data_IF_614042123091
#
_entry.id   IF_614042123091
#
_cell.length_a   1.000
_cell.length_b   1.000
_cell.length_c   1.000
_cell.angle_alpha   90.00
_cell.angle_beta   90.00
_cell.angle_gamma   90.00
#
_symmetry.space_group_name_H-M   'P 1'
#
loop_
_entity.id
_entity.type
_entity.pdbx_description
1 polymer ?
#
# COMPACT_ATOMS: atom_id res chain seq x y z
N UNK A 1 18.18 19.01 68.36
CA UNK A 1 18.54 19.60 67.08
C UNK A 1 18.71 18.58 66.14
N UNK A 2 18.33 18.29 64.62
CA UNK A 2 17.48 18.67 63.52
C UNK A 2 17.31 17.34 62.65
N UNK A 3 16.40 16.28 62.57
CA UNK A 3 15.16 16.16 61.83
C UNK A 3 15.92 17.04 60.30
N UNK A 4 16.10 16.07 59.46
CA UNK A 4 15.75 16.41 57.74
C UNK A 4 16.57 15.23 56.93
N UNK A 5 16.51 14.17 56.83
CA UNK A 5 16.69 13.53 55.33
C UNK A 5 16.11 12.30 55.01
N UNK A 6 14.63 12.72 55.59
CA UNK A 6 13.84 11.82 54.90
C UNK A 6 12.63 12.69 54.25
N UNK A 7 12.70 12.76 52.57
CA UNK A 7 11.88 12.53 51.73
C UNK A 7 13.08 13.53 50.18
N UNK A 8 13.47 12.87 49.42
CA UNK A 8 13.93 13.01 48.52
C UNK A 8 14.25 12.05 47.28
N UNK A 9 13.68 10.67 47.15
CA UNK A 9 13.83 9.28 46.37
C UNK A 9 12.36 9.31 46.58
N UNK A 10 11.28 9.64 47.11
CA UNK A 10 9.73 9.48 46.69
C UNK A 10 8.76 10.73 46.04
N UNK A 11 8.94 11.29 45.12
CA UNK A 11 8.88 12.18 43.95
C UNK A 11 9.09 11.91 42.75
N UNK A 12 9.85 11.23 42.46
CA UNK A 12 10.42 10.38 40.83
C UNK A 12 9.62 9.12 40.37
N UNK A 13 8.33 9.03 40.55
CA UNK A 13 7.52 8.24 40.03
C UNK A 13 6.22 8.39 40.33
N UNK A 14 5.45 9.75 39.63
CA UNK A 14 4.51 10.20 39.44
C UNK A 14 4.25 11.38 38.69
N UNK A 15 4.74 11.50 37.67
CA UNK A 15 4.62 11.68 35.99
C UNK A 15 4.89 10.34 35.26
N UNK A 16 4.49 9.70 35.55
CA UNK A 16 4.15 8.44 34.22
C UNK A 16 2.68 9.29 33.71
N UNK A 17 2.91 10.03 31.92
CA UNK A 17 1.85 10.46 31.23
C UNK A 17 0.97 8.90 31.75
N UNK A 18 -0.30 9.12 32.35
CA UNK A 18 -1.28 8.10 32.49
C UNK A 18 -2.43 8.28 31.24
N UNK A 19 -1.86 7.85 30.39
CA UNK A 19 -2.31 7.08 29.09
C UNK A 19 -2.93 6.32 29.70
N UNK A 20 -4.22 6.26 30.68
CA UNK A 20 -5.32 4.91 30.55
C UNK A 20 -5.55 4.59 29.19
N UNK A 21 -4.43 3.67 28.99
CA UNK A 21 -5.14 2.79 27.55
C UNK A 21 -6.44 2.09 27.25
N UNK A 22 -7.37 3.20 26.85
CA UNK A 22 -8.63 2.67 26.23
C UNK A 22 -8.70 1.46 25.15
N UNK A 23 -7.69 1.28 24.78
CA UNK A 23 -7.98 0.24 24.20
C UNK A 23 -6.10 -0.50 23.20
N UNK A 24 -5.95 -1.54 22.83
CA UNK A 24 -4.72 -1.94 22.92
C UNK A 24 -3.85 -1.51 21.52
N UNK A 25 -4.22 -0.59 20.81
CA UNK A 25 -3.96 -0.02 19.78
C UNK A 25 -3.86 1.57 20.09
N UNK A 26 -3.98 2.19 20.78
CA UNK A 26 -3.60 3.62 21.04
C UNK A 26 -4.30 4.77 20.73
N UNK A 27 -5.41 4.28 20.25
CA UNK A 27 -6.49 4.71 18.98
C UNK A 27 -7.48 5.70 20.15
N UNK A 28 -7.24 7.10 19.99
CA UNK A 28 -8.16 7.94 20.93
C UNK A 28 -10.22 7.43 21.03
N UNK A 29 -10.41 7.39 22.14
CA UNK A 29 -11.71 6.64 22.44
C UNK A 29 -12.94 7.45 22.86
N UNK A 30 -13.66 7.70 22.18
CA UNK A 30 -15.33 8.37 22.57
C UNK A 30 -16.32 7.58 23.09
N UNK A 31 -16.03 6.90 23.55
CA UNK A 31 -17.55 6.02 23.95
C UNK A 31 -18.46 6.22 24.72
N UNK A 32 -17.45 7.17 26.16
CA UNK A 32 -18.38 7.65 27.45
C UNK A 32 -18.92 8.90 27.24
N UNK A 33 -18.14 9.52 25.96
CA UNK A 33 -18.70 10.98 25.24
C UNK A 33 -19.64 10.67 24.77
N UNK A 34 -19.92 9.56 24.00
CA UNK A 34 -21.08 9.00 22.98
C UNK A 34 -22.25 8.53 23.71
N UNK A 35 -21.94 7.69 25.05
CA UNK A 35 -22.95 7.38 25.79
C UNK A 35 -23.83 8.40 26.46
N UNK A 36 -23.31 9.55 27.08
CA UNK A 36 -23.90 10.45 27.58
C UNK A 36 -25.17 11.52 26.29
N UNK A 37 -24.38 11.35 25.32
CA UNK A 37 -24.80 12.00 23.91
C UNK A 37 -26.24 10.99 22.77
N UNK A 38 -26.39 10.31 23.48
CA UNK A 38 -27.25 9.06 22.30
C UNK A 38 -28.22 9.62 22.40
N UNK A 39 -29.29 10.45 23.48
CA UNK A 39 -30.67 10.90 23.05
C UNK A 39 -30.80 11.95 22.77
N UNK A 40 -29.66 12.86 22.28
CA UNK A 40 -29.51 14.55 21.95
C UNK A 40 -29.22 14.29 20.88
N UNK A 41 -28.20 13.74 20.15
CA UNK A 41 -27.40 13.53 18.66
C UNK A 41 -28.07 12.31 17.93
N UNK A 42 -27.85 10.80 18.57
CA UNK A 42 -27.98 10.18 18.01
C UNK A 42 -28.82 9.65 17.82
N UNK A 43 -29.69 9.33 18.15
CA UNK A 43 -31.62 9.09 18.09
C UNK A 43 -32.20 9.98 18.01
N UNK A 44 -32.14 11.20 17.89
CA UNK A 44 -32.73 12.33 17.72
C UNK A 44 -33.60 12.66 16.44
N UNK A 45 -34.68 13.29 16.47
CA UNK A 45 -35.01 13.62 15.08
C UNK A 45 -33.67 14.95 13.92
N UNK A 46 -33.49 14.85 13.01
CA UNK A 46 -33.11 16.07 12.19
C UNK A 46 -33.38 17.59 12.26
N UNK A 47 -34.50 17.59 12.77
CA UNK A 47 -35.06 18.88 13.29
C UNK A 47 -34.39 19.42 14.53
N UNK A 48 -34.35 18.21 15.43
CA UNK A 48 -33.73 19.05 16.70
C UNK A 48 -32.38 18.79 16.91
N UNK A 49 -31.82 18.16 16.00
CA UNK A 49 -30.06 18.04 16.17
C UNK A 49 -29.80 19.14 15.47
N UNK A 50 -30.27 19.90 14.09
CA UNK A 50 -30.00 21.28 14.15
C UNK A 50 -29.90 22.40 14.53
N UNK A 51 -30.63 22.01 15.95
CA UNK A 51 -30.43 23.27 16.80
C UNK A 51 -29.44 23.24 17.65
N UNK A 52 -28.46 21.61 17.58
CA UNK A 52 -27.16 21.70 18.61
C UNK A 52 -26.04 22.41 17.76
N UNK A 53 -25.17 23.41 18.44
CA UNK A 53 -24.16 23.74 18.16
C UNK A 53 -22.99 22.50 18.23
N UNK A 54 -21.98 23.23 17.48
CA UNK A 54 -20.69 21.60 17.78
C UNK A 54 -20.01 22.21 19.02
N UNK A 55 -19.67 20.88 19.56
CA UNK A 55 -19.40 20.87 20.89
C UNK A 55 -18.44 20.11 21.41
N UNK A 56 -17.29 20.88 21.99
CA UNK A 56 -16.23 20.15 22.70
C UNK A 56 -16.10 19.20 23.78
N UNK A 57 -15.68 18.26 23.93
CA UNK A 57 -15.87 17.29 25.05
C UNK A 57 -14.48 16.54 25.21
N UNK A 58 -14.36 16.60 26.67
CA UNK A 58 -12.84 15.71 26.93
C UNK A 58 -13.35 14.81 28.17
N UNK A 59 -12.70 13.74 27.64
CA UNK A 59 -12.91 11.99 28.13
C UNK A 59 -12.46 12.05 29.37
N UNK A 60 -12.42 11.15 30.13
CA UNK A 60 -11.54 10.71 31.63
C UNK A 60 -10.04 10.64 31.03
N UNK A 61 -9.54 10.11 29.96
CA UNK A 61 -7.92 10.57 29.30
C UNK A 61 -7.59 11.55 29.10
N UNK A 62 -8.41 13.04 29.12
CA UNK A 62 -8.15 13.86 28.73
C UNK A 62 -8.01 14.43 27.52
N UNK A 63 -8.45 13.52 26.52
CA UNK A 63 -8.31 13.72 24.81
C UNK A 63 -9.80 14.51 24.45
N UNK A 64 -9.55 15.32 23.89
CA UNK A 64 -10.76 15.91 23.36
C UNK A 64 -11.50 15.39 22.10
N UNK A 65 -12.86 15.55 22.15
CA UNK A 65 -13.34 15.10 20.78
C UNK A 65 -14.51 17.00 20.53
N UNK A 66 -14.85 17.01 19.25
CA UNK A 66 -15.70 17.85 18.90
C UNK A 66 -16.55 16.64 18.43
N UNK A 67 -18.22 17.29 18.66
CA UNK A 67 -19.44 16.11 17.86
C UNK A 67 -19.93 18.02 17.10
N UNK A 68 -20.19 17.02 16.14
CA UNK A 68 -20.76 18.73 15.26
C UNK A 68 -21.74 17.78 14.21
N UNK A 69 -22.46 17.82 13.73
CA UNK A 69 -23.44 17.93 12.28
C UNK A 69 -23.00 18.86 11.17
N UNK A 70 -22.55 17.45 9.62
CA UNK A 70 -22.71 17.78 8.52
C UNK A 70 -23.43 17.27 7.72
N UNK A 71 -24.21 18.02 7.23
CA UNK A 71 -25.68 17.61 5.92
C UNK A 71 -24.64 17.76 4.38
N UNK A 72 -25.16 16.43 3.79
CA UNK A 72 -25.07 15.83 2.16
C UNK A 72 -26.60 16.13 1.48
N UNK A 73 -26.53 15.96 0.36
CA UNK A 73 -27.75 15.71 -0.38
C UNK A 73 -28.49 15.19 0.64
N UNK A 74 -28.43 13.81 0.58
CA UNK A 74 -29.38 12.38 1.24
C UNK A 74 -29.04 12.37 2.43
N UNK A 75 -27.98 12.61 3.05
CA UNK A 75 -27.92 12.07 4.14
C UNK A 75 -26.64 13.10 5.41
N UNK A 76 -27.19 13.20 6.65
CA UNK A 76 -26.93 14.00 7.21
C UNK A 76 -26.07 13.01 8.37
N UNK A 77 -24.74 13.61 8.92
CA UNK A 77 -23.48 12.60 9.19
C UNK A 77 -23.34 13.55 10.49
N UNK A 78 -23.37 12.28 11.68
CA UNK A 78 -23.18 13.02 13.37
C UNK A 78 -21.55 12.80 13.68
N UNK A 79 -20.60 13.81 13.14
CA UNK A 79 -18.96 13.60 13.67
C UNK A 79 -19.18 13.41 15.13
N UNK A 80 -17.95 12.69 15.55
CA UNK A 80 -17.24 12.61 16.88
C UNK A 80 -15.95 12.52 17.14
N UNK A 81 -15.10 13.62 16.31
CA UNK A 81 -14.04 13.60 16.21
C UNK A 81 -12.80 14.16 17.49
N UNK A 82 -11.36 13.40 17.69
CA UNK A 82 -10.89 13.94 18.03
C UNK A 82 -9.90 15.17 17.71
N UNK A 83 -9.31 16.31 18.63
CA UNK A 83 -8.76 16.92 18.47
C UNK A 83 -7.26 16.13 17.63
N UNK A 84 -7.09 17.35 16.74
CA UNK A 84 -5.74 16.90 16.11
C UNK A 84 -4.71 18.29 15.73
N UNK A 85 -3.44 18.22 15.99
CA UNK A 85 -2.58 19.59 15.63
C UNK A 85 -2.11 19.26 13.84
N UNK A 86 -2.61 20.08 13.35
CA UNK A 86 -1.84 20.62 11.96
C UNK A 86 -1.11 21.47 12.12
N UNK A 87 -0.33 21.71 11.08
CA UNK A 87 0.77 23.14 10.55
C UNK A 87 -0.01 23.32 9.30
N UNK A 88 -0.08 24.59 9.60
CA UNK A 88 -0.99 25.60 8.98
C UNK A 88 0.55 26.54 8.43
N UNK A 89 0.63 26.67 7.13
CA UNK A 89 1.19 27.92 6.70
C UNK A 89 0.60 29.19 6.58
N UNK A 90 0.78 30.03 7.34
CA UNK A 90 -0.16 31.31 6.96
C UNK A 90 0.78 32.28 6.23
N UNK A 91 0.00 32.54 4.72
CA UNK A 91 0.60 33.86 4.49
C UNK A 91 0.31 35.37 4.63
N UNK A 92 1.57 36.03 5.18
CA UNK A 92 1.11 37.55 5.18
C UNK A 92 1.54 38.19 4.31
N UNK A 93 1.45 39.47 4.60
CA UNK A 93 2.58 40.18 3.99
C UNK A 93 3.91 40.78 4.45
N UNK A 94 4.28 40.17 6.08
CA UNK A 94 5.31 40.17 6.69
C UNK A 94 5.87 38.70 6.30
N UNK A 95 5.62 38.34 5.65
CA UNK A 95 6.12 36.44 5.08
C UNK A 95 5.28 35.11 5.23
N UNK A 96 5.82 33.86 5.57
CA UNK A 96 5.08 33.08 5.65
C UNK A 96 5.27 32.85 7.34
N UNK A 97 4.26 32.34 7.62
CA UNK A 97 4.45 31.72 9.08
C UNK A 97 3.70 30.18 9.26
N UNK A 98 4.51 29.26 9.48
CA UNK A 98 3.79 28.02 9.96
C UNK A 98 3.34 27.76 11.68
N UNK A 99 1.74 27.86 11.91
CA UNK A 99 1.31 27.79 12.96
C UNK A 99 0.68 26.42 13.34
N UNK A 100 0.51 25.89 14.37
CA UNK A 100 0.24 25.32 14.87
C UNK A 100 -1.73 25.47 15.60
N UNK A 101 -2.55 24.32 14.70
CA UNK A 101 -3.65 24.85 14.95
C UNK A 101 -4.34 23.41 15.01
N UNK A 102 -5.38 23.31 16.19
CA UNK A 102 -5.90 22.16 16.78
C UNK A 102 -7.23 22.31 15.48
N UNK A 103 -7.69 20.91 15.34
CA UNK A 103 -8.87 20.74 14.45
C UNK A 103 -9.48 19.31 14.87
N UNK A 104 -10.54 19.08 14.12
CA UNK A 104 -11.01 18.10 14.54
C UNK A 104 -11.34 17.45 13.24
N UNK A 105 -10.41 16.53 12.31
CA UNK A 105 -10.51 16.05 11.45
C UNK A 105 -11.64 14.36 11.66
N UNK A 106 -12.79 14.55 10.42
CA UNK A 106 -13.66 13.41 10.23
C UNK A 106 -13.63 12.33 10.03
N UNK A 107 -12.00 12.05 10.10
CA UNK A 107 -11.59 10.47 9.46
C UNK A 107 -10.33 10.24 9.85
N UNK A 108 -9.62 11.20 10.80
CA UNK A 108 -8.57 10.59 11.48
C UNK A 108 -8.73 9.44 12.49
N UNK A 109 -7.71 9.02 13.24
CA UNK A 109 -7.75 7.65 13.80
C UNK A 109 -8.73 7.95 15.47
N UNK A 110 -9.42 7.42 15.56
CA UNK A 110 -10.57 7.31 16.66
C UNK A 110 -11.93 8.44 16.30
N UNK A 111 -12.10 8.54 15.40
CA UNK A 111 -12.87 9.36 14.49
C UNK A 111 -14.14 8.72 14.18
N UNK A 112 -15.65 8.84 14.98
CA UNK A 112 -16.44 7.96 15.11
C UNK A 112 -17.45 8.82 14.10
N UNK A 113 -18.39 8.13 13.16
CA UNK A 113 -19.45 9.03 12.43
C UNK A 113 -20.33 8.10 12.10
N UNK A 114 -21.84 8.34 12.45
CA UNK A 114 -22.84 8.05 12.07
C UNK A 114 -23.58 8.48 11.06
N UNK A 115 -23.75 8.44 9.98
CA UNK A 115 -24.36 8.56 8.87
C UNK A 115 -26.33 8.21 8.59
N UNK A 116 -27.12 8.90 8.44
CA UNK A 116 -28.59 9.04 8.82
C UNK A 116 -29.08 9.22 7.47
N UNK A 117 -30.05 8.73 6.78
CA UNK A 117 -30.76 9.50 6.35
C UNK A 117 -31.75 10.40 6.10
N UNK A 118 -31.79 11.41 5.36
CA UNK A 118 -32.06 12.72 5.89
C UNK A 118 -33.92 12.78 5.84
N UNK A 119 -34.49 11.90 4.54
CA UNK A 119 -35.75 11.71 4.65
C UNK A 119 -36.58 11.32 5.49
N UNK A 120 -35.85 9.55 6.39
CA UNK A 120 -36.30 8.96 6.99
C UNK A 120 -36.07 9.18 8.35
N UNK A 121 -34.30 9.99 9.21
CA UNK A 121 -33.78 9.78 10.40
C UNK A 121 -33.62 8.18 10.34
N UNK A 122 -33.35 7.56 9.77
CA UNK A 122 -33.10 6.00 10.41
C UNK A 122 -31.70 6.30 9.92
N UNK A 123 -31.03 5.33 10.65
CA UNK A 123 -28.96 5.12 10.81
C UNK A 123 -29.07 4.31 9.59
N UNK A 124 -27.97 4.58 8.53
CA UNK A 124 -27.60 3.81 7.17
C UNK A 124 -26.40 3.23 7.81
N UNK A 125 -25.35 4.02 8.74
CA UNK A 125 -24.00 3.16 9.16
C UNK A 125 -23.60 4.20 9.99
N UNK A 126 -22.82 3.56 11.18
CA UNK A 126 -21.29 3.75 11.60
C UNK A 126 -20.36 3.18 11.01
N UNK A 127 -19.15 4.54 10.86
CA UNK A 127 -17.84 4.42 10.41
C UNK A 127 -17.12 4.77 11.44
N UNK A 128 -15.85 4.18 11.63
CA UNK A 128 -14.81 4.27 12.92
C UNK A 128 -13.62 4.17 11.77
N UNK A 129 -12.67 4.88 12.14
CA UNK A 129 -11.25 5.29 11.44
C UNK A 129 -10.80 4.78 12.57
N UNK A 130 -9.69 3.79 12.40
CA UNK A 130 -8.47 3.95 13.42
C UNK A 130 -7.10 3.60 12.87
N UNK A 131 -7.05 4.24 11.72
CA UNK A 131 -5.94 4.49 10.71
C UNK A 131 -5.63 5.57 10.96
N UNK A 132 -4.21 6.03 10.42
CA UNK A 132 -3.70 7.17 9.75
C UNK A 132 -4.30 7.28 8.44
N UNK A 133 -4.37 6.34 7.76
CA UNK A 133 -5.34 6.46 6.34
C UNK A 133 -6.59 6.38 6.49
N UNK A 134 -7.13 7.25 6.45
CA UNK A 134 -8.22 7.77 6.44
C UNK A 134 -9.58 6.80 5.56
N UNK A 135 -8.91 6.10 4.44
CA UNK A 135 -9.47 4.91 3.34
C UNK A 135 -9.60 3.81 4.08
N UNK A 136 -8.91 3.51 5.22
CA UNK A 136 -8.64 2.64 5.92
C UNK A 136 -9.48 2.53 7.50
N UNK A 137 -10.95 1.86 7.04
CA UNK A 137 -11.90 1.87 8.53
C UNK A 137 -13.13 0.80 8.10
N UNK A 138 -13.22 0.79 9.18
CA UNK A 138 -14.24 -0.23 9.39
C UNK A 138 -15.86 0.20 9.41
N UNK A 139 -16.41 -0.14 8.82
CA UNK A 139 -18.48 0.40 9.28
C UNK A 139 -19.38 -0.83 9.40
N UNK A 140 -20.13 -0.23 10.32
CA UNK A 140 -21.69 -1.37 10.32
C UNK A 140 -22.52 -0.73 9.72
N UNK A 141 -23.70 -1.88 9.40
CA UNK A 141 -24.57 -1.27 8.61
C UNK A 141 -26.00 -2.13 9.28
N UNK A 142 -26.75 -1.33 9.65
CA UNK A 142 -28.19 -1.78 10.06
C UNK A 142 -28.55 -3.34 9.85
N UNK A 143 -28.74 -4.28 9.93
CA UNK A 143 -29.77 -5.19 9.06
C UNK A 143 -30.81 -6.56 10.28
N UNK A 144 -31.82 -5.79 10.36
CA UNK A 144 -32.93 -6.80 10.82
C UNK A 144 -32.36 -6.58 12.28
N UNK A 145 -32.07 -7.11 13.22
CA UNK A 145 -31.91 -7.19 15.13
C UNK A 145 -30.54 -6.77 15.15
N UNK A 146 -29.57 -6.97 13.53
CA UNK A 146 -28.03 -6.95 14.08
C UNK A 146 -27.55 -5.65 13.11
N UNK A 147 -25.93 -5.89 13.63
CA UNK A 147 -25.52 -5.37 12.83
C UNK A 147 -24.40 -6.10 11.70
N UNK A 148 -24.26 -6.10 10.45
CA UNK A 148 -23.27 -6.79 9.93
C UNK A 148 -21.98 -5.06 9.95
N UNK A 149 -20.79 -5.97 9.45
CA UNK A 149 -19.32 -5.19 9.49
C UNK A 149 -19.12 -5.39 8.03
N UNK A 150 -18.18 -4.00 7.70
CA UNK A 150 -17.55 -3.81 6.65
C UNK A 150 -15.98 -3.96 7.39
N UNK A 151 -14.97 -4.40 6.83
CA UNK A 151 -13.82 -3.64 6.28
C UNK A 151 -13.18 -3.35 5.30
N UNK A 152 -12.76 -1.96 4.98
CA UNK A 152 -12.19 -1.36 3.76
C UNK A 152 -11.07 -0.79 4.02
N UNK A 153 -9.99 -1.37 2.69
CA UNK A 153 -8.94 -0.59 2.70
C UNK A 153 -9.39 -0.23 1.34
N UNK A 154 -8.66 1.13 1.17
CA UNK A 154 -8.77 2.22 0.04
C UNK A 154 -10.12 1.40 -1.27
N UNK A 155 -10.82 1.81 -0.60
CA UNK A 155 -12.56 1.92 -1.99
C UNK A 155 -13.02 0.44 -2.14
N UNK A 156 -11.33 -0.25 -1.64
CA UNK A 156 -11.88 -1.95 -1.60
C UNK A 156 -12.30 -2.68 -0.12
N UNK A 157 -13.83 -3.62 -0.55
CA UNK A 157 -14.11 -4.14 0.49
C UNK A 157 -13.37 -5.65 0.82
N UNK A 158 -12.59 -5.75 2.15
CA UNK A 158 -11.82 -6.79 2.76
C UNK A 158 -12.71 -8.07 3.03
N UNK A 159 -13.39 -7.91 3.81
CA UNK A 159 -14.94 -8.13 4.38
C UNK A 159 -16.07 -7.53 3.90
N UNK A 160 -17.48 -8.02 3.73
CA UNK A 160 -18.34 -6.95 3.46
C UNK A 160 -19.88 -7.98 4.23
N UNK A 161 -20.91 -7.13 4.77
CA UNK A 161 -21.71 -7.64 5.63
C UNK A 161 -21.64 -9.14 6.44
N UNK A 162 -20.67 -9.03 7.14
CA UNK A 162 -20.82 -9.99 8.14
C UNK A 162 -21.44 -9.80 9.07
N UNK A 163 -22.14 -10.93 9.54
CA UNK A 163 -22.91 -10.39 10.91
C UNK A 163 -22.09 -10.40 11.80
N UNK A 164 -22.43 -9.23 12.85
CA UNK A 164 -21.34 -8.98 14.03
C UNK A 164 -22.30 -9.75 15.43
N UNK A 165 -23.55 -10.45 15.41
CA UNK A 165 -24.31 -10.24 16.45
C UNK A 165 -24.81 -9.78 17.31
N UNK A 166 -24.26 -8.45 17.24
CA UNK A 166 -24.74 -7.68 17.99
C UNK A 166 -25.77 -6.45 18.01
N UNK A 167 -26.49 -5.97 18.43
CA UNK A 167 -27.85 -4.47 17.68
C UNK A 167 -27.40 -3.53 17.08
N UNK A 168 -27.26 -3.49 16.39
CA UNK A 168 -26.67 -1.72 15.53
C UNK A 168 -26.60 -0.77 16.99
N UNK A 169 -27.30 -0.34 17.51
CA UNK A 169 -27.08 0.45 18.52
C UNK A 169 -26.62 0.22 19.74
N UNK A 170 -26.31 -0.72 20.17
CA UNK A 170 -25.42 -1.05 20.80
C UNK A 170 -23.81 -0.44 20.45
N UNK A 171 -23.68 -0.14 18.91
CA UNK A 171 -22.87 0.39 18.49
C UNK A 171 -22.31 2.16 18.65
N UNK A 172 -23.44 2.38 19.21
CA UNK A 172 -23.67 3.32 19.41
C UNK A 172 -22.49 4.15 20.81
N UNK A 173 -21.94 3.72 21.44
CA UNK A 173 -21.07 3.64 22.87
C UNK A 173 -20.52 2.21 22.65
N UNK A 174 -20.27 1.43 22.46
CA UNK A 174 -19.06 0.61 22.09
C UNK A 174 -17.95 1.38 21.68
N UNK A 175 -16.65 0.85 22.93
CA UNK A 175 -14.99 1.64 22.65
C UNK A 175 -14.78 0.86 21.25
N UNK A 176 -13.72 1.31 20.97
CA UNK A 176 -13.11 1.13 20.06
C UNK A 176 -12.40 -0.98 20.31
N UNK A 177 -12.10 -0.70 22.06
CA UNK A 177 -11.78 -1.94 21.97
C UNK A 177 -13.05 -2.45 22.01
N UNK A 178 -14.13 -2.45 22.40
CA UNK A 178 -15.46 -3.29 21.81
C UNK A 178 -15.53 -3.79 20.79
N UNK A 179 -15.70 -2.97 19.74
CA UNK A 179 -15.40 -3.34 18.30
C UNK A 179 -14.34 -4.28 17.95
N UNK A 180 -13.20 -4.29 18.22
CA UNK A 180 -12.26 -5.23 18.63
C UNK A 180 -12.73 -6.32 18.79
N UNK A 181 -13.33 -6.82 19.91
CA UNK A 181 -13.61 -7.97 20.74
C UNK A 181 -14.97 -8.20 20.00
N UNK A 182 -15.58 -7.27 19.34
CA UNK A 182 -17.10 -7.81 19.02
C UNK A 182 -16.51 -8.71 17.31
N UNK A 183 -15.99 -8.30 16.64
CA UNK A 183 -14.97 -8.01 15.35
C UNK A 183 -13.99 -9.32 14.83
N UNK A 184 -12.96 -9.24 16.48
CA UNK A 184 -11.55 -10.32 16.27
C UNK A 184 -11.58 -11.84 14.89
N UNK A 185 -12.73 -12.31 15.11
CA UNK A 185 -12.89 -13.13 14.96
C UNK A 185 -13.99 -13.48 13.41
N UNK A 186 -14.11 -12.37 12.70
CA UNK A 186 -15.07 -11.95 11.56
C UNK A 186 -14.10 -11.12 10.57
N UNK A 187 -13.55 -10.00 11.01
CA UNK A 187 -12.84 -9.35 10.45
C UNK A 187 -10.85 -9.69 10.17
N UNK A 188 -10.51 -9.27 9.61
CA UNK A 188 -9.02 -10.01 9.15
C UNK A 188 -8.38 -8.90 9.57
N UNK A 189 -7.88 -8.42 10.88
CA UNK A 189 -7.40 -7.51 11.54
C UNK A 189 -6.10 -7.24 11.26
N UNK A 190 -5.23 -8.88 10.79
CA UNK A 190 -4.25 -8.80 10.68
C UNK A 190 -3.70 -7.95 9.12
N UNK A 191 -4.69 -7.45 8.23
CA UNK A 191 -4.49 -6.78 7.05
C UNK A 191 -4.45 -5.26 7.07
N UNK A 192 -4.15 -5.08 8.55
CA UNK A 192 -4.71 -3.88 9.25
C UNK A 192 -3.29 -3.63 10.42
N UNK A 193 -2.89 -4.40 10.76
CA UNK A 193 -2.20 -4.38 11.75
C UNK A 193 -0.67 -4.63 11.60
N UNK A 194 -0.01 -3.16 11.63
CA UNK A 194 1.23 -2.73 11.03
C UNK A 194 2.19 -2.87 11.79
N UNK A 195 3.84 -2.97 11.52
CA UNK A 195 5.15 -2.40 12.57
C UNK A 195 5.65 -1.69 11.44
N UNK A 196 6.07 -0.26 11.64
CA UNK A 196 6.33 0.71 10.62
C UNK A 196 8.37 0.44 10.82
N UNK A 197 8.41 -0.19 11.81
CA UNK A 197 10.31 -0.42 12.03
C UNK A 197 10.82 -1.18 11.11
N UNK A 198 10.12 -2.31 10.47
CA UNK A 198 10.43 -3.19 9.30
C UNK A 198 10.56 -2.99 8.21
N UNK A 199 10.68 -1.76 7.54
CA UNK A 199 10.84 -1.49 6.08
C UNK A 199 11.81 -0.84 6.07
N UNK A 200 13.27 -1.04 6.55
CA UNK A 200 14.34 -0.62 6.58
C UNK A 200 15.10 -0.78 5.20
N UNK A 201 14.90 -2.28 4.80
CA UNK A 201 15.74 -2.82 3.85
C UNK A 201 14.61 -2.28 2.42
N UNK A 202 13.56 -2.01 1.99
CA UNK A 202 12.66 -1.18 1.30
C UNK A 202 13.40 -0.42 1.21
N UNK A 203 13.67 0.78 2.23
CA UNK A 203 14.27 2.20 2.16
C UNK A 203 14.82 2.26 1.87
N UNK A 204 16.49 1.46 2.32
CA UNK A 204 17.34 1.64 1.71
C UNK A 204 17.74 1.07 0.00
N UNK A 205 17.01 0.03 0.06
CA UNK A 205 17.06 -0.20 -1.67
C UNK A 205 16.10 0.59 -2.66
N UNK A 206 15.53 1.29 -2.22
CA UNK A 206 14.92 2.47 -2.85
C UNK A 206 15.80 3.38 -2.91
N UNK A 207 16.38 3.75 -2.32
CA UNK A 207 17.49 4.89 -1.54
C UNK A 207 18.81 4.71 -2.83
N UNK A 208 19.33 3.50 -2.82
CA UNK A 208 20.62 2.79 -3.83
C UNK A 208 19.50 2.94 -5.43
N UNK A 209 18.79 2.74 -5.48
CA UNK A 209 17.80 2.43 -6.90
C UNK A 209 18.06 4.18 -7.40
N UNK A 210 17.34 4.98 -6.26
CA UNK A 210 16.95 6.57 -6.67
C UNK A 210 18.30 7.13 -7.05
N UNK A 211 19.36 6.97 -6.18
CA UNK A 211 20.78 7.49 -6.68
C UNK A 211 21.36 7.32 -7.93
N UNK A 212 20.72 5.38 -8.40
CA UNK A 212 21.61 5.25 -10.26
C UNK A 212 20.39 5.59 -10.70
N UNK A 213 19.31 5.97 -10.59
CA UNK A 213 18.47 6.74 -11.75
C UNK A 213 19.17 7.66 -13.03
N UNK A 214 19.67 8.78 -12.35
CA UNK A 214 20.17 10.09 -13.40
C UNK A 214 21.75 9.45 -14.38
N UNK A 215 21.78 8.11 -14.13
CA UNK A 215 22.57 6.87 -15.07
C UNK A 215 22.08 6.13 -15.54
N UNK A 216 21.19 5.95 -15.80
CA UNK A 216 19.94 4.62 -16.45
C UNK A 216 19.12 4.95 -17.79
N UNK A 217 19.62 5.19 -18.71
CA UNK A 217 19.26 5.62 -19.91
C UNK A 217 18.31 4.54 -19.98
N UNK A 218 16.61 4.74 -20.61
CA UNK A 218 16.17 3.84 -21.24
C UNK A 218 16.32 3.60 -22.43
N UNK A 219 16.33 2.02 -22.63
CA UNK A 219 16.28 1.70 -24.46
C UNK A 219 15.90 0.48 -24.85
N UNK A 220 15.35 0.18 -25.57
CA UNK A 220 14.71 -0.93 -25.62
C UNK A 220 15.24 -2.26 -25.97
N UNK A 221 15.16 -3.27 -25.43
CA UNK A 221 15.63 -4.44 -26.10
C UNK A 221 17.30 -4.72 -25.06
N UNK A 222 17.30 -3.68 -23.95
CA UNK A 222 18.90 -4.06 -23.62
C UNK A 222 19.01 -4.61 -22.32
N UNK A 223 20.05 -5.19 -21.98
CA UNK A 223 20.12 -5.56 -20.50
C UNK A 223 21.96 -5.80 -20.20
N UNK A 224 22.25 -5.99 -18.85
CA UNK A 224 23.62 -6.74 -19.05
C UNK A 224 23.37 -7.93 -18.64
N UNK A 225 24.61 -8.81 -19.15
CA UNK A 225 24.80 -10.17 -18.80
C UNK A 225 25.56 -10.66 -18.01
N UNK A 226 25.35 -11.73 -16.91
CA UNK A 226 26.33 -12.19 -16.06
C UNK A 226 27.67 -11.52 -16.04
N UNK A 227 28.70 -11.28 -17.26
CA UNK A 227 30.04 -10.41 -17.41
C UNK A 227 29.83 -9.57 -17.72
N UNK A 228 28.61 -8.56 -17.38
CA UNK A 228 28.72 -6.94 -17.56
C UNK A 228 28.96 -6.68 -18.68
N UNK A 229 28.48 -7.27 -19.68
CA UNK A 229 28.46 -7.25 -21.24
C UNK A 229 26.95 -6.53 -21.64
N UNK A 230 27.35 -5.59 -21.88
CA UNK A 230 25.69 -4.87 -22.50
C UNK A 230 25.12 -5.70 -24.12
N UNK A 231 23.83 -6.47 -23.73
CA UNK A 231 23.51 -7.43 -24.50
C UNK A 231 22.28 -6.80 -24.78
N UNK A 232 21.46 -7.80 -26.14
CA UNK A 232 20.10 -7.42 -26.68
C UNK A 232 19.21 -8.78 -26.26
N UNK A 233 18.30 -8.70 -25.17
CA UNK A 233 17.70 -9.25 -24.47
C UNK A 233 16.86 -10.49 -25.17
N UNK A 234 16.57 -10.04 -26.66
CA UNK A 234 16.29 -10.83 -27.74
C UNK A 234 16.80 -12.25 -28.19
N UNK A 235 18.34 -11.66 -28.41
CA UNK A 235 19.08 -12.87 -29.15
C UNK A 235 20.52 -12.77 -28.12
N UNK A 236 21.04 -11.81 -27.64
CA UNK A 236 22.49 -12.34 -26.13
C UNK A 236 22.89 -11.63 -27.46
N UNK A 237 23.08 -10.95 -28.57
CA UNK A 237 24.33 -10.39 -28.86
C UNK A 237 24.63 -9.13 -28.39
N UNK A 238 26.32 -8.73 -28.93
CA UNK A 238 26.31 -7.13 -28.07
C UNK A 238 25.48 -5.96 -28.81
N UNK A 239 25.07 -5.10 -27.99
CA UNK A 239 24.22 -3.73 -28.33
C UNK A 239 25.08 -3.31 -29.03
N UNK A 240 24.23 -2.15 -29.61
CA UNK A 240 25.57 -1.20 -30.97
C UNK A 240 26.23 0.01 -29.94
N UNK A 241 27.25 -0.09 -30.51
CA UNK A 241 28.40 0.90 -29.25
C UNK A 241 28.25 2.00 -29.86
N UNK A 242 27.53 2.29 -31.18
CA UNK A 242 27.55 3.57 -31.47
C UNK A 242 26.49 5.07 -30.56
N UNK A 243 25.69 3.89 -30.02
CA UNK A 243 25.09 4.30 -28.78
C UNK A 243 25.33 4.85 -27.13
N UNK A 244 26.60 4.43 -27.09
CA UNK A 244 27.02 4.37 -25.69
C UNK A 244 28.10 5.13 -25.20
N UNK A 245 27.37 5.48 -24.10
CA UNK A 245 28.00 6.62 -23.05
C UNK A 245 28.48 5.80 -22.01
N UNK A 246 30.18 5.76 -22.00
CA UNK A 246 30.57 4.97 -20.76
C UNK A 246 30.33 5.52 -19.42
N UNK A 247 29.43 6.36 -19.50
CA UNK A 247 29.30 7.07 -18.21
C UNK A 247 27.36 6.94 -17.63
N UNK A 248 26.81 5.90 -18.19
CA UNK A 248 25.38 5.72 -18.34
C UNK A 248 25.29 4.03 -18.53
N UNK A 249 24.39 3.52 -17.97
CA UNK A 249 23.60 2.13 -18.11
C UNK A 249 22.90 2.01 -19.05
N UNK A 250 22.37 0.99 -20.07
CA UNK A 250 21.62 0.83 -21.13
C UNK A 250 20.86 -0.05 -20.86
N UNK A 251 19.43 0.61 -20.13
CA UNK A 251 18.44 -0.50 -20.02
C UNK A 251 17.46 -0.55 -19.89
N UNK A 252 16.60 -1.74 -20.51
CA UNK A 252 15.00 -1.74 -21.26
C UNK A 252 13.78 -1.95 -19.96
N UNK A 253 12.96 -1.86 -20.25
CA UNK A 253 12.33 -2.35 -18.90
C UNK A 253 12.06 -3.58 -18.32
N UNK A 254 12.69 -4.79 -18.61
CA UNK A 254 12.83 -6.16 -18.24
C UNK A 254 14.58 -6.06 -18.04
N UNK A 255 15.35 -5.37 -18.43
CA UNK A 255 16.69 -5.15 -18.24
C UNK A 255 16.80 -4.13 -16.76
N UNK A 256 15.85 -3.50 -16.78
CA UNK A 256 16.02 -2.19 -15.54
C UNK A 256 15.66 -3.11 -13.70
N UNK A 257 14.38 -4.29 -14.13
CA UNK A 257 14.65 -5.28 -13.57
C UNK A 257 15.13 -6.15 -12.54
N UNK A 258 15.76 -6.51 -14.15
CA UNK A 258 16.75 -7.87 -13.46
C UNK A 258 18.69 -7.28 -13.26
N UNK A 259 18.75 -5.87 -13.33
CA UNK A 259 19.36 -4.78 -12.66
C UNK A 259 19.40 -4.87 -11.09
N UNK A 260 18.39 -5.05 -11.12
CA UNK A 260 17.66 -4.79 -9.38
C UNK A 260 17.60 -6.17 -8.74
N UNK A 261 17.29 -7.49 -9.74
CA UNK A 261 17.31 -8.70 -9.09
C UNK A 261 18.85 -9.15 -8.80
N UNK A 262 19.76 -8.39 -9.81
CA UNK A 262 21.42 -8.96 -10.12
C UNK A 262 22.03 -7.80 -8.49
N UNK A 263 21.31 -7.04 -8.98
CA UNK A 263 22.01 -6.22 -7.05
C UNK A 263 21.70 -6.85 -5.75
N UNK A 264 20.33 -7.66 -5.65
CA UNK A 264 20.10 -8.37 -4.93
C UNK A 264 21.10 -10.04 -4.82
N UNK A 265 21.19 -10.52 -5.88
CA UNK A 265 22.27 -11.68 -5.92
C UNK A 265 23.14 -11.90 -5.78
N UNK A 266 24.36 -10.62 -6.86
CA UNK A 266 25.51 -10.65 -6.61
C UNK A 266 26.17 -10.65 -5.55
N UNK A 267 25.81 -9.46 -4.73
CA UNK A 267 26.54 -9.55 -2.91
C UNK A 267 26.53 -11.34 -2.47
N UNK A 268 25.66 -11.81 -2.62
CA UNK A 268 25.65 -13.47 -1.91
C UNK A 268 26.14 -14.18 -2.98
N UNK A 269 25.87 -14.34 -4.23
CA UNK A 269 26.44 -15.33 -4.88
C UNK A 269 27.68 -15.05 -5.46
N UNK A 270 27.93 -13.58 -5.62
CA UNK A 270 29.62 -13.87 -6.68
C UNK A 270 29.43 -13.78 -8.00
N UNK A 271 28.37 -13.20 -8.13
CA UNK A 271 27.70 -13.61 -9.38
C UNK A 271 26.61 -13.14 -10.11
N UNK A 272 26.33 -12.41 -11.05
CA UNK A 272 24.86 -12.14 -11.39
C UNK A 272 23.72 -13.44 -12.15
N UNK A 273 23.05 -12.64 -12.75
CA UNK A 273 21.91 -14.00 -13.19
C UNK A 273 22.03 -14.16 -14.61
N UNK A 274 22.23 -14.98 -15.09
CA UNK A 274 22.62 -15.39 -16.93
C UNK A 274 20.71 -15.48 -17.41
N UNK A 275 21.39 -14.69 -18.95
CA UNK A 275 20.01 -14.40 -19.34
C UNK A 275 19.21 -15.80 -20.37
N UNK A 276 19.83 -17.26 -20.27
CA UNK A 276 19.54 -18.40 -20.83
C UNK A 276 17.87 -19.06 -20.04
N UNK A 277 18.06 -18.78 -18.89
CA UNK A 277 17.12 -19.40 -17.68
C UNK A 277 16.28 -18.29 -17.48
N UNK A 278 16.55 -17.08 -17.68
CA UNK A 278 15.07 -15.74 -17.59
C UNK A 278 14.47 -16.11 -18.66
N UNK A 279 14.86 -15.85 -19.80
CA UNK A 279 13.48 -15.90 -20.93
C UNK A 279 13.05 -17.53 -21.76
N UNK A 280 12.95 -18.30 -20.27
CA UNK A 280 12.69 -19.82 -20.35
C UNK A 280 10.95 -19.37 -20.14
N UNK A 281 10.19 -19.98 -21.07
CA UNK A 281 8.79 -19.69 -20.85
C UNK A 281 8.02 -20.62 -19.55
N UNK A 282 7.01 -19.65 -18.70
CA UNK A 282 6.73 -20.03 -17.62
C UNK A 282 5.10 -20.70 -17.77
N UNK A 283 4.51 -20.25 -19.20
CA UNK A 283 3.08 -20.33 -19.19
C UNK A 283 2.72 -21.06 -20.31
N UNK A 284 1.91 -22.24 -20.25
CA UNK A 284 1.61 -23.17 -21.25
C UNK A 284 0.43 -22.64 -22.39
N UNK A 285 0.65 -22.19 -23.53
CA UNK A 285 -0.44 -21.70 -24.59
C UNK A 285 -1.19 -23.09 -25.39
N UNK A 286 -2.13 -23.18 -25.50
CA UNK A 286 -2.62 -24.35 -25.91
C UNK A 286 -2.75 -23.47 -27.76
N UNK A 287 -1.72 -24.13 -28.60
CA UNK A 287 -1.95 -23.64 -30.16
C UNK A 287 -2.88 -23.47 -30.84
N UNK A 288 -3.92 -24.34 -30.97
CA UNK A 288 -5.18 -24.10 -31.59
C UNK A 288 -6.45 -22.70 -30.85
N UNK A 289 -5.92 -22.12 -29.69
CA UNK A 289 -6.53 -21.05 -29.41
C UNK A 289 -6.23 -19.79 -30.22
N UNK A 290 -7.28 -18.72 -30.00
CA UNK A 290 -6.81 -17.40 -30.57
C UNK A 290 -5.65 -16.73 -30.18
N UNK A 291 -4.99 -17.15 -28.61
CA UNK A 291 -4.09 -16.62 -27.95
C UNK A 291 -2.24 -17.67 -28.28
N UNK A 292 -2.82 -19.13 -28.65
CA UNK A 292 -1.81 -19.60 -29.44
C UNK A 292 -1.75 -18.82 -30.74
N UNK A 293 -2.44 -18.96 -31.42
CA UNK A 293 -1.83 -18.47 -33.07
C UNK A 293 -1.23 -16.90 -32.74
N UNK A 294 -1.67 -16.16 -31.88
CA UNK A 294 -0.84 -15.04 -31.48
C UNK A 294 0.32 -15.30 -31.40
N UNK A 295 0.77 -15.93 -30.28
CA UNK A 295 1.63 -15.99 -29.25
C UNK A 295 2.89 -16.69 -30.26
N UNK A 296 2.45 -17.31 -31.55
CA UNK A 296 3.36 -17.79 -32.65
C UNK A 296 4.12 -16.65 -33.62
N UNK A 297 3.49 -15.96 -33.33
CA UNK A 297 3.92 -14.18 -34.04
C UNK A 297 4.47 -13.43 -33.51
N UNK A 298 3.96 -12.76 -31.84
CA UNK A 298 4.34 -12.04 -30.94
C UNK A 298 4.62 -12.88 -30.08
N UNK A 299 5.63 -12.58 -28.93
CA UNK A 299 5.76 -12.80 -27.45
C UNK A 299 4.91 -12.15 -26.68
N UNK A 300 3.94 -12.96 -26.51
CA UNK A 300 2.91 -12.33 -25.52
C UNK A 300 2.54 -11.94 -23.78
N UNK A 301 3.92 -13.03 -23.56
CA UNK A 301 3.98 -13.59 -22.12
C UNK A 301 5.60 -13.05 -21.46
N UNK A 302 6.66 -12.47 -22.16
CA UNK A 302 8.17 -11.88 -22.15
C UNK A 302 7.89 -11.73 -20.99
N UNK A 303 7.54 -10.25 -20.25
CA UNK A 303 7.64 -10.27 -19.22
C UNK A 303 7.04 -10.57 -18.13
N UNK A 304 5.84 -11.40 -18.38
CA UNK A 304 5.30 -12.62 -17.00
C UNK A 304 6.43 -13.51 -16.97
N UNK A 305 7.09 -14.12 -18.02
CA UNK A 305 8.29 -15.07 -17.95
C UNK A 305 9.02 -14.69 -16.98
N UNK A 306 9.57 -13.45 -17.69
CA UNK A 306 10.84 -13.02 -16.91
C UNK A 306 10.84 -12.93 -15.75
N UNK A 307 9.89 -11.66 -15.13
CA UNK A 307 9.61 -11.84 -13.61
C UNK A 307 9.50 -12.88 -12.67
N UNK A 308 8.96 -14.14 -13.32
CA UNK A 308 8.84 -14.95 -12.42
C UNK A 308 10.05 -15.91 -12.61
N UNK A 309 11.14 -16.08 -13.36
CA UNK A 309 12.27 -16.78 -13.51
C UNK A 309 12.95 -15.67 -12.96
N UNK A 310 12.77 -14.46 -12.44
CA UNK A 310 14.07 -13.64 -11.79
C UNK A 310 13.61 -13.54 -10.21
N UNK A 311 12.13 -13.99 -10.03
CA UNK A 311 12.00 -13.99 -8.82
C UNK A 311 12.38 -15.47 -8.47
N UNK A 312 11.94 -16.39 -8.70
CA UNK A 312 12.44 -17.70 -8.52
C UNK A 312 14.03 -17.96 -8.58
N UNK A 313 14.83 -17.15 -9.00
CA UNK A 313 16.08 -16.96 -9.53
C UNK A 313 16.77 -16.65 -7.98
N UNK A 314 16.09 -15.05 -7.83
CA UNK A 314 16.44 -14.41 -6.38
C UNK A 314 16.10 -15.61 -5.32
N UNK A 315 15.25 -15.72 -5.30
CA UNK A 315 14.82 -17.15 -3.65
C UNK A 315 15.69 -18.24 -4.20
N UNK A 316 16.32 -19.07 -5.21
CA UNK A 316 16.88 -19.52 -4.97
C UNK A 316 18.66 -19.47 -4.28
N UNK A 317 19.27 -18.47 -4.89
CA UNK A 317 19.84 -18.04 -4.13
C UNK A 317 20.09 -17.52 -2.32
N UNK A 318 19.24 -17.35 -2.53
CA UNK A 318 19.00 -16.65 -0.91
C UNK A 318 18.74 -18.06 0.49
N UNK A 319 18.05 -18.88 -0.43
CA UNK A 319 17.58 -20.17 0.07
C UNK A 319 19.00 -21.45 -0.02
N UNK A 320 20.01 -21.04 -1.10
CA UNK A 320 21.03 -22.21 -1.39
C UNK A 320 20.29 -23.18 -2.27
N UNK A 321 18.71 -23.54 -2.39
CA UNK A 321 18.62 -24.70 -3.80
C UNK A 321 17.92 -23.78 -4.89
N UNK A 322 17.82 -24.90 -5.63
CA UNK A 322 17.36 -24.02 -6.98
C UNK A 322 16.16 -24.78 -7.49
N UNK A 323 15.01 -23.62 -7.62
CA UNK A 323 13.68 -23.47 -7.64
C UNK A 323 13.36 -23.43 -9.01
N UNK A 324 12.54 -23.83 -9.71
CA UNK A 324 11.64 -23.04 -10.75
C UNK A 324 10.68 -22.67 -10.12
N UNK A 325 10.18 -21.61 -11.13
CA UNK A 325 9.35 -20.38 -11.69
C UNK A 325 7.97 -21.62 -10.40
N UNK A 326 7.40 -22.15 -10.67
CA UNK A 326 6.39 -23.43 -9.93
C UNK A 326 6.46 -23.82 -8.67
N UNK A 327 7.95 -23.89 -8.20
CA UNK A 327 8.16 -24.60 -6.97
C UNK A 327 8.30 -23.40 -6.16
N UNK A 328 9.00 -22.09 -6.39
CA UNK A 328 9.50 -20.86 -5.69
C UNK A 328 8.68 -20.47 -4.92
N UNK A 329 6.90 -20.37 -4.93
CA UNK A 329 6.00 -20.05 -4.22
C UNK A 329 6.59 -18.37 -4.56
N UNK A 330 6.94 -17.40 -5.63
CA UNK A 330 7.20 -16.37 -5.53
C UNK A 330 5.98 -15.79 -6.25
N UNK A 331 4.76 -16.30 -6.66
CA UNK A 331 3.72 -15.77 -7.56
C UNK A 331 2.76 -15.08 -6.58
N UNK A 332 2.30 -13.54 -6.53
CA UNK A 332 1.06 -13.43 -5.83
C UNK A 332 -0.10 -13.75 -6.00
N UNK A 333 -0.84 -14.91 -5.55
CA UNK A 333 -2.51 -14.85 -5.94
C UNK A 333 -3.07 -14.39 -4.82
N UNK A 334 -2.88 -14.29 -3.88
CA UNK A 334 -3.88 -13.84 -2.83
C UNK A 334 -5.03 -12.94 -3.19
N UNK A 335 -6.13 -13.30 -3.39
CA UNK A 335 -7.49 -12.72 -3.45
C UNK A 335 -8.04 -12.11 -2.18
N UNK A 336 -7.93 -11.12 -1.69
CA UNK A 336 -8.40 -10.32 -0.23
C UNK A 336 -9.62 -9.93 -0.21
N UNK A 337 -10.11 -9.14 -1.65
CA UNK A 337 -11.06 -8.21 -2.05
C UNK A 337 -12.93 -9.08 -2.34
N UNK A 338 -13.38 -9.26 -1.28
CA UNK A 338 -14.66 -9.43 -1.73
C UNK A 338 -15.56 -8.23 -2.78
N UNK A 339 -15.42 -6.88 -3.03
CA UNK A 339 -15.47 -5.97 -4.46
C UNK A 339 -14.93 -4.67 -4.13
N UNK A 340 -15.25 -3.67 -4.56
CA UNK A 340 -15.34 -2.41 -4.93
C UNK A 340 -16.09 -1.53 -4.63
N UNK A 341 -15.75 -0.35 -4.13
CA UNK A 341 -16.62 0.53 -4.17
C UNK A 341 -16.63 1.49 -5.46
N UNK A 342 -17.70 1.60 -5.97
CA UNK A 342 -17.82 2.77 -7.16
C UNK A 342 -18.22 3.52 -7.33
N UNK A 343 -17.20 4.63 -7.39
CA UNK A 343 -17.40 6.43 -7.22
C UNK A 343 -18.56 6.89 -8.09
N UNK A 344 -18.63 6.01 -9.27
CA UNK A 344 -19.04 6.87 -10.52
C UNK A 344 -20.35 6.21 -11.18
N UNK A 345 -21.16 5.71 -10.29
CA UNK A 345 -22.96 5.63 -10.23
C UNK A 345 -23.47 5.73 -9.04
N UNK A 346 -24.39 6.82 -9.97
CA UNK A 346 -25.72 7.67 -9.01
C UNK A 346 -26.53 6.66 -8.46
N UNK A 347 -26.22 5.47 -7.58
CA UNK A 347 -26.90 4.54 -7.07
C UNK A 347 -26.06 4.03 -6.17
N UNK A 348 -26.89 4.53 -4.80
CA UNK A 348 -26.27 3.87 -2.96
C UNK A 348 -26.08 2.82 -2.79
N UNK A 349 -25.72 1.51 -4.15
CA UNK A 349 -25.34 0.32 -4.70
C UNK A 349 -24.65 -0.46 -5.41
N UNK A 350 -23.70 0.85 -6.03
CA UNK A 350 -22.70 0.25 -6.82
C UNK A 350 -21.33 -0.36 -6.45
N UNK A 351 -21.62 -1.22 -6.23
CA UNK A 351 -20.63 -2.21 -5.71
C UNK A 351 -20.27 -3.75 -6.99
N UNK A 352 -19.21 -3.08 -7.70
CA UNK A 352 -18.66 -4.43 -8.44
C UNK A 352 -18.14 -5.43 -7.56
N UNK A 353 -18.48 -6.93 -8.02
CA UNK A 353 -18.16 -8.00 -7.56
C UNK A 353 -16.51 -8.25 -8.60
N UNK A 354 -15.28 -8.03 -7.87
CA UNK A 354 -14.44 -7.99 -8.67
C UNK A 354 -13.57 -8.98 -8.30
N UNK A 355 -13.76 -10.14 -9.48
CA UNK A 355 -12.05 -10.97 -9.47
C UNK A 355 -11.25 -10.58 -9.45
N UNK A 356 -10.54 -10.14 -8.31
CA UNK A 356 -9.38 -9.49 -8.33
C UNK A 356 -8.07 -9.48 -8.97
N UNK A 357 -8.10 -10.75 -9.25
CA UNK A 357 -6.83 -11.54 -9.74
C UNK A 357 -7.52 -12.90 -10.74
N UNK A 358 -6.48 -12.59 -11.95
CA UNK A 358 -6.42 -13.42 -13.27
C UNK A 358 -5.18 -13.96 -13.33
N UNK A 359 -5.92 -15.51 -12.99
CA UNK A 359 -4.54 -16.56 -13.88
C UNK A 359 -4.15 -15.96 -14.83
N UNK A 360 -2.73 -16.25 -14.49
CA UNK A 360 -1.70 -15.86 -15.62
C UNK A 360 -1.81 -14.26 -16.90
N UNK A 361 -2.94 -13.71 -15.97
CA UNK A 361 -3.41 -11.95 -16.67
C UNK A 361 -2.84 -11.20 -15.27
N UNK A 362 -3.14 -11.11 -14.13
CA UNK A 362 -2.74 -10.52 -12.76
C UNK A 362 -3.83 -9.95 -12.27
N UNK A 363 -3.92 -8.57 -11.93
CA UNK A 363 -4.35 -7.91 -10.95
C UNK A 363 -5.10 -6.76 -11.29
N UNK A 364 -6.15 -6.54 -11.48
CA UNK A 364 -6.76 -4.89 -11.72
C UNK A 364 -5.93 -3.90 -11.44
N UNK A 365 -5.47 -3.14 -11.71
CA UNK A 365 -4.83 -1.69 -11.25
C UNK A 365 -5.42 -0.73 -10.46
N UNK A 366 -6.93 -1.17 -10.61
CA UNK A 366 -7.87 -0.66 -9.81
C UNK A 366 -7.80 -0.80 -8.41
N UNK A 367 -7.09 -2.66 -8.07
CA UNK A 367 -7.43 -2.81 -6.56
C UNK A 367 -5.73 -2.91 -6.26
N UNK A 368 -4.93 -1.91 -6.91
CA UNK A 368 -3.35 -2.38 -6.63
C UNK A 368 -3.19 -1.44 -5.26
N UNK A 369 -3.56 -0.54 -4.96
CA UNK A 369 -3.31 0.16 -3.94
C UNK A 369 -3.82 -0.38 -2.74
N UNK A 370 -4.56 -0.94 -2.89
CA UNK A 370 -5.25 -1.82 -1.36
C UNK A 370 -4.88 -3.07 -1.70
N UNK A 371 -4.09 -3.50 -2.48
CA UNK A 371 -3.60 -4.92 -2.69
C UNK A 371 -1.63 -4.73 -1.93
N UNK A 372 -1.35 -3.51 -2.46
CA UNK A 372 0.50 -3.17 -1.65
C UNK A 372 -0.10 -3.10 -0.59
N UNK A 373 -0.74 -2.30 0.14
CA UNK A 373 -1.03 -1.94 1.47
C UNK A 373 -1.24 -2.65 1.90
N UNK A 374 -2.38 -4.42 1.94
CA UNK A 374 -2.48 -5.47 2.35
C UNK A 374 -0.72 -6.28 2.21
N UNK A 375 -0.33 -6.36 1.37
CA UNK A 375 0.86 -6.97 1.45
C UNK A 375 2.35 -6.43 2.05
N UNK A 376 2.15 -5.05 2.17
CA UNK A 376 2.77 -4.40 3.46
C UNK A 376 2.33 -5.35 4.95
N UNK A 377 1.25 -5.03 5.20
CA UNK A 377 0.80 -5.23 6.69
C UNK A 377 1.39 -6.85 6.95
N UNK A 378 1.29 -7.66 5.46
CA UNK A 378 1.03 -9.25 5.59
C UNK A 378 2.43 -9.78 5.78
N UNK A 379 3.23 -9.41 4.78
CA UNK A 379 4.31 -9.55 3.63
C UNK A 379 5.59 -8.40 4.14
N UNK A 380 6.00 -7.81 5.45
CA UNK A 380 6.94 -7.15 5.41
C UNK A 380 8.04 -7.17 4.61
N UNK A 381 9.64 -6.22 4.39
CA UNK A 381 10.26 -6.39 3.87
C UNK A 381 10.42 -7.09 2.24
N UNK A 382 9.13 -7.22 2.20
CA UNK A 382 8.88 -7.74 0.22
C UNK A 382 9.14 -6.67 -0.40
N UNK A 383 9.64 -7.05 -1.65
CA UNK A 383 9.08 -5.69 -2.66
C UNK A 383 8.62 -6.72 -4.17
N UNK A 384 7.80 -5.92 -4.70
CA UNK A 384 7.49 -7.13 -6.16
C UNK A 384 8.06 -6.42 -7.56
N UNK A 385 8.18 -7.75 -8.31
CA UNK A 385 8.21 -7.35 -9.24
C UNK A 385 6.65 -7.74 -10.58
N UNK A 386 6.34 -6.24 -10.97
CA UNK A 386 5.37 -6.43 -11.78
C UNK A 386 5.34 -6.69 -13.24
N UNK A 387 4.76 -7.17 -14.01
CA UNK A 387 4.65 -7.34 -15.88
C UNK A 387 3.13 -6.96 -15.79
N UNK A 388 3.40 -5.65 -17.01
CA UNK A 388 2.51 -4.75 -16.91
C UNK A 388 1.35 -5.78 -18.36
N UNK A 389 0.10 -6.44 -17.90
CA UNK A 389 -0.37 -6.89 -19.75
C UNK A 389 -1.42 -5.25 -19.78
N UNK A 390 -0.74 -4.82 -20.99
CA UNK A 390 -1.50 -3.93 -21.81
C UNK A 390 -2.21 -4.52 -22.84
N UNK A 391 -2.44 -3.36 -23.51
CA UNK A 391 -2.79 -3.53 -25.31
C UNK A 391 -1.75 -2.87 -26.07
N UNK A 392 -1.11 -3.47 -27.11
CA UNK A 392 -0.19 -3.20 -27.55
C UNK A 392 -0.81 -2.90 -29.01
N UNK A 393 -0.81 -0.76 -29.47
CA UNK A 393 -1.13 -0.71 -30.31
C UNK A 393 -0.55 -0.17 -31.30
N UNK A 394 0.87 -0.76 -31.41
CA UNK A 394 2.29 -0.42 -32.30
C UNK A 394 1.57 -1.54 -33.49
N UNK A 395 1.40 -2.56 -32.89
CA UNK A 395 0.99 -3.89 -34.04
C UNK A 395 -0.14 -3.73 -34.33
N UNK A 396 -0.47 -4.15 -35.68
CA UNK A 396 -1.63 -5.13 -36.57
C UNK A 396 -1.79 -6.38 -36.96
N UNK A 397 -2.95 -7.35 -35.83
CA UNK A 397 -4.39 -6.56 -35.35
C UNK A 397 -3.12 -6.09 -33.80
N UNK A 398 -4.10 -5.34 -33.13
CA UNK A 398 -4.05 -4.88 -31.75
C UNK A 398 -3.66 -6.55 -31.26
N UNK A 399 -2.75 -6.14 -30.19
CA UNK A 399 -2.59 -7.56 -28.86
C UNK A 399 -2.41 -7.18 -28.00
N UNK A 400 -2.87 -8.04 -26.73
CA UNK A 400 -2.55 -7.93 -25.33
C UNK A 400 -1.33 -8.32 -25.15
N UNK A 401 -0.42 -8.04 -24.33
CA UNK A 401 0.71 -8.64 -24.31
C UNK A 401 1.29 -8.10 -22.62
N UNK A 402 2.21 -8.64 -22.41
CA UNK A 402 2.97 -8.66 -21.04
C UNK A 402 4.16 -7.82 -21.38
N UNK A 403 4.17 -6.62 -21.59
CA UNK A 403 5.22 -5.74 -22.46
C UNK A 403 6.37 -4.98 -21.73
N UNK A 404 5.87 -4.67 -20.64
CA UNK A 404 6.53 -3.89 -19.50
C UNK A 404 6.83 -4.52 -18.24
N UNK A 405 8.01 -4.10 -17.16
CA UNK A 405 7.88 -4.45 -15.87
C UNK A 405 8.64 -3.28 -14.78
N UNK A 406 8.40 -3.65 -13.63
CA UNK A 406 7.70 -2.60 -12.64
C UNK A 406 8.44 -3.11 -11.13
N UNK A 407 9.02 -2.39 -10.23
CA UNK A 407 8.93 -2.92 -9.09
C UNK A 407 8.13 -2.13 -8.20
N UNK A 408 7.64 -2.79 -7.06
CA UNK A 408 6.55 -2.03 -5.80
C UNK A 408 7.78 -2.17 -4.85
N UNK A 409 8.12 -1.23 -4.15
CA UNK A 409 8.58 -1.59 -2.86
C UNK A 409 7.54 -0.67 -1.72
N UNK A 410 6.02 -1.70 -1.26
CA UNK A 410 5.41 -1.22 -0.05
C UNK A 410 5.93 -0.83 0.91
N UNK A 411 5.71 -0.12 2.17
CA UNK A 411 6.15 0.73 3.17
C UNK A 411 5.21 1.10 3.84
N UNK A 412 5.15 1.45 5.29
CA UNK A 412 4.51 2.25 6.14
C UNK A 412 5.83 3.87 6.56
N UNK A 413 5.11 4.57 6.44
CA UNK A 413 6.09 5.52 7.33
C UNK A 413 5.89 6.04 8.48
N UNK A 414 6.80 6.13 9.66
CA UNK A 414 7.06 6.94 11.03
C UNK A 414 5.71 6.62 11.41
N UNK A 415 4.83 7.37 10.79
CA UNK A 415 3.41 8.15 11.04
C UNK A 415 2.51 7.50 10.40
N UNK A 416 2.64 5.86 10.60
CA UNK A 416 1.60 4.43 10.15
C UNK A 416 0.92 5.16 8.46
N UNK A 417 1.41 6.28 7.73
CA UNK A 417 1.03 6.46 6.61
C UNK A 417 1.41 5.35 5.62
N UNK A 418 0.25 4.78 4.61
CA UNK A 418 1.07 3.89 3.77
C UNK A 418 1.44 4.83 2.56
N UNK A 419 2.53 4.26 1.73
CA UNK A 419 3.11 4.48 0.75
C UNK A 419 4.32 3.44 -0.53
N UNK A 420 4.36 3.43 -1.18
CA UNK A 420 4.99 2.85 -2.15
C UNK A 420 5.89 3.30 -3.29
N UNK A 421 6.99 2.90 -2.81
CA UNK A 421 8.29 3.21 -4.23
C UNK A 421 7.87 2.31 -5.28
N UNK A 422 7.50 3.42 -6.66
CA UNK A 422 7.71 2.46 -7.93
C UNK A 422 8.10 2.76 -8.87
N UNK A 423 9.17 2.16 -9.51
CA UNK A 423 10.34 2.00 -9.95
C UNK A 423 10.01 1.34 -11.52
N UNK A 424 10.09 2.36 -12.74
CA UNK A 424 9.82 1.64 -14.13
C UNK A 424 10.90 1.88 -15.26
N UNK A 425 11.42 1.44 -16.08
CA UNK A 425 11.91 2.01 -17.01
C UNK A 425 13.00 3.65 -16.53
N UNK A 426 13.52 3.53 -15.71
CA UNK A 426 14.92 3.46 -15.20
C UNK A 426 13.94 5.11 -14.22
N UNK A 427 12.90 5.52 -14.40
CA UNK A 427 12.49 6.81 -13.55
C UNK A 427 11.50 5.91 -12.32
N UNK A 428 11.47 6.92 -11.39
CA UNK A 428 10.66 6.71 -9.94
C UNK A 428 9.55 7.58 -10.45
N UNK A 429 8.66 7.08 -9.83
CA UNK A 429 6.90 7.22 -10.05
C UNK A 429 6.28 7.16 -8.95
N UNK A 430 4.73 7.73 -8.41
CA UNK A 430 4.14 7.78 -7.27
C UNK A 430 3.56 6.75 -7.62
N UNK A 431 2.54 5.89 -6.28
CA UNK A 431 1.85 4.74 -6.67
C UNK A 431 0.11 4.97 -7.34
N UNK A 432 0.06 6.56 -7.11
CA UNK A 432 -1.14 7.12 -7.62
C UNK A 432 -1.12 7.59 -8.97
N UNK A 433 -0.16 7.53 -9.75
CA UNK A 433 0.57 7.87 -10.72
C UNK A 433 0.62 6.69 -11.90
N UNK A 434 0.72 5.93 -11.24
CA UNK A 434 0.91 4.71 -11.56
C UNK A 434 -0.08 3.53 -11.84
N UNK A 435 -1.19 3.97 -11.32
CA UNK A 435 -2.35 3.30 -11.08
C UNK A 435 -3.28 3.86 -12.10
N UNK A 436 -2.70 5.94 -12.30
CA UNK A 436 -3.54 6.64 -13.24
C UNK A 436 -3.62 6.21 -14.86
N UNK A 437 -2.26 5.89 -15.02
CA UNK A 437 -1.49 5.41 -16.08
C UNK A 437 -1.79 4.19 -16.68
N UNK A 438 -2.33 3.41 -15.98
CA UNK A 438 -2.23 1.50 -15.93
C UNK A 438 -3.71 1.44 -15.49
N UNK A 439 -4.77 2.85 -15.56
CA UNK A 439 -6.17 1.87 -15.08
C UNK A 439 -6.76 1.15 -15.37
N UNK A 440 -6.48 1.05 -16.70
CA UNK A 440 -7.67 -0.02 -17.36
C UNK A 440 -6.76 -1.57 -17.65
N UNK A 441 -5.25 -1.86 -17.30
CA UNK A 441 -4.27 -2.78 -17.63
C UNK A 441 -4.51 -3.25 -15.97
N UNK A 442 -4.03 -4.72 -16.68
CA UNK A 442 -3.95 -5.58 -15.31
C UNK A 442 -1.95 -5.78 -15.28
N UNK A 443 -2.17 -6.09 -13.86
CA UNK A 443 -0.47 -6.54 -13.50
C UNK A 443 -0.08 -7.77 -12.40
N UNK A 444 0.80 -8.78 -13.09
CA UNK A 444 1.31 -9.94 -12.65
C UNK A 444 2.22 -9.57 -11.78
N UNK A 445 2.12 -9.89 -10.54
CA UNK A 445 3.37 -10.23 -9.43
C UNK A 445 3.41 -10.95 -9.11
N UNK A 446 5.25 -10.61 -9.04
CA UNK A 446 5.83 -11.73 -8.02
C UNK A 446 6.47 -11.13 -6.64
N UNK A 447 6.60 -11.89 -5.78
CA UNK A 447 7.61 -11.18 -4.43
C UNK A 447 8.97 -11.47 -4.55
N UNK A 448 9.34 -10.87 -4.11
CA UNK A 448 11.13 -10.62 -3.68
C UNK A 448 11.49 -10.57 -2.21
N UNK A 449 12.24 -10.54 -1.60
CA UNK A 449 12.94 -10.47 -0.55
C UNK A 449 13.58 -8.88 -0.52
N UNK A 450 13.37 -7.82 0.14
CA UNK A 450 14.22 -6.83 -0.08
C UNK A 450 15.83 -6.83 0.97
N UNK A 451 16.54 -6.34 0.94
CA UNK A 451 17.66 -6.62 1.60
C UNK A 451 18.34 -5.61 1.38
N UNK A 452 19.22 -5.36 3.07
CA UNK A 452 20.25 -3.93 2.99
C UNK A 452 21.57 -4.26 2.05
N UNK A 453 21.68 -5.70 2.16
CA UNK A 453 22.67 -6.35 0.90
C UNK A 453 22.52 -6.00 -0.26
N UNK A 454 21.92 -4.81 -0.96
CA UNK A 454 21.90 -4.45 -2.14
C UNK A 454 22.63 -3.52 -2.42
N UNK A 455 23.43 -4.17 -4.03
CA UNK A 455 24.70 -3.41 -4.38
C UNK A 455 24.51 -3.81 -5.79
N UNK A 456 23.70 -3.24 -6.87
CA UNK A 456 23.51 -3.18 -7.92
C UNK A 456 24.52 -2.76 -8.50
N UNK A 457 25.51 -3.15 -9.88
CA UNK A 457 26.41 -2.64 -10.45
C UNK A 457 26.72 -1.10 -11.14
N UNK A 458 26.95 -0.14 -10.12
CA UNK A 458 27.05 1.25 -10.60
C UNK A 458 28.38 2.16 -11.69
N UNK A 459 28.18 2.68 -12.74
CA UNK A 459 29.13 3.10 -13.34
C UNK A 459 30.00 4.15 -12.63
N UNK A 460 29.70 4.52 -11.70
CA UNK A 460 30.58 5.11 -10.18
C UNK A 460 31.85 4.94 -9.85
N UNK A 461 31.25 3.30 -9.89
CA UNK A 461 32.30 2.72 -8.85
C UNK A 461 33.39 1.94 -9.84
N UNK A 462 33.74 1.71 -11.48
CA UNK A 462 34.28 1.68 -12.07
C UNK A 462 35.46 2.84 -11.99
N UNK A 463 34.72 4.08 -12.09
CA UNK A 463 35.87 5.00 -12.00
C UNK A 463 36.85 5.05 -11.11
N UNK A 464 36.34 4.83 -10.05
CA UNK A 464 37.27 4.68 -8.99
C UNK A 464 38.23 3.39 -9.03
N UNK A 465 38.27 2.16 -9.68
CA UNK A 465 38.99 1.22 -9.37
C UNK A 465 39.90 1.82 -10.65
N UNK A 466 39.65 2.22 -11.61
CA UNK A 466 40.06 2.97 -12.89
C UNK A 466 41.45 4.29 -12.80
N UNK A 467 41.33 4.67 -11.29
CA UNK A 467 41.97 6.00 -10.94
C UNK A 467 42.84 5.41 -10.09
N UNK A 468 42.42 4.16 -9.34
CA UNK A 468 43.67 3.40 -8.18
C UNK A 468 44.61 2.33 -8.67
N UNK A 469 44.04 1.97 -10.00
CA UNK A 469 44.82 0.83 -10.65
C UNK A 469 46.13 1.92 -11.73
N UNK A 470 45.71 3.33 -12.05
CA UNK A 470 46.82 4.16 -12.27
C UNK A 470 47.67 4.85 -11.19
N UNK A 471 47.63 4.38 -10.22
CA UNK A 471 48.94 4.75 -9.13
C UNK A 471 49.46 3.55 -9.03
N UNK A 472 49.66 2.78 -9.85
CA UNK A 472 50.94 1.66 -9.09
C UNK A 472 51.86 1.67 -10.13
#
# INVERSE_FOLDING_TARGET
MKKTVFAFIAVLLLVSPLFGAYNSWGIPDSSEIREQLSERWFENTLENVRTNMPEVYINSAGQKFQIRLEEAESTFNIFVSPSAEINVRIYSDKGTRVERQEVFPGDNAGSWVLVRDKRTGKPLRIRYYFSANSEVYVQFTPHNKIALADMVIFDNYVKKGIPTGVPFTSLYKASFQDVLDITKNILPWEYVTVDHTIYHSNQQMAAVIRENLPYILFVQDAMYDENNELIKISNGKPFDKDEQDDSRLYLSSAGFVKWIADGLVEPVAGSQLKREPLIQPTTEVKDIGYQGVLSQKYDLFFSLNWIRNLASAVTSVYTGRTYLYNESGTDVTVNPFSGTISGNTKSFNGISNSVTFVQDSGYNVSVLKSLMYLLAATEPDMAYFGAIRGTDRTVTPEIKAFNECVIFLPYFKSNDLFDCFVFMNGRAMTLEDFCLIYKEELVYLTKVRASENFFPYSVKETKKETVSQNYR
#
